data_IF_687423952042
#
_entry.id   IF_687423952042
#
_cell.length_a   1.000
_cell.length_b   1.000
_cell.length_c   1.000
_cell.angle_alpha   90.00
_cell.angle_beta   90.00
_cell.angle_gamma   90.00
#
_symmetry.space_group_name_H-M   'P 1'
#
loop_
_entity.id
_entity.type
_entity.pdbx_description
1 polymer ?
#
# COMPACT_ATOMS: atom_id res chain seq x y z
N UNK A 1 19.89 23.69 -0.61
CA UNK A 1 19.78 22.23 -0.04
C UNK A 1 19.49 21.42 -0.90
N UNK A 2 20.37 21.53 -2.56
CA UNK A 2 20.52 20.82 -3.14
C UNK A 2 21.05 19.36 -2.99
N UNK A 3 20.22 18.58 -3.48
CA UNK A 3 20.37 17.01 -2.52
C UNK A 3 21.54 16.35 -2.83
N UNK A 4 22.31 15.78 -1.52
CA UNK A 4 23.20 14.65 -1.47
C UNK A 4 22.82 13.62 -2.22
N UNK A 5 21.60 13.35 -2.53
CA UNK A 5 20.87 12.26 -3.22
C UNK A 5 21.62 11.79 -4.66
N UNK A 6 21.80 13.45 -5.75
CA UNK A 6 21.92 13.56 -6.98
C UNK A 6 23.49 12.52 -7.33
N UNK A 7 24.43 12.75 -6.30
CA UNK A 7 25.44 12.25 -6.28
C UNK A 7 25.49 10.55 -6.36
N UNK A 8 25.31 10.07 -5.26
CA UNK A 8 24.85 8.88 -4.97
C UNK A 8 23.81 7.93 -5.98
N UNK A 9 23.12 8.19 -6.74
CA UNK A 9 22.03 7.79 -7.56
C UNK A 9 22.58 7.98 -8.84
N UNK A 10 22.62 7.27 -9.62
CA UNK A 10 22.67 7.23 -11.02
C UNK A 10 20.94 7.50 -11.17
N UNK A 11 21.16 8.67 -12.58
CA UNK A 11 19.93 9.41 -13.03
C UNK A 11 18.72 8.34 -13.53
N UNK A 12 19.13 7.37 -14.05
CA UNK A 12 18.03 6.31 -14.71
C UNK A 12 17.63 5.63 -13.26
N UNK A 13 18.04 5.51 -11.95
CA UNK A 13 17.66 5.02 -10.58
C UNK A 13 16.87 5.93 -10.26
N UNK A 14 17.28 7.40 -10.16
CA UNK A 14 15.89 8.35 -9.56
C UNK A 14 15.02 8.55 -10.33
N UNK A 15 14.65 8.69 -11.62
CA UNK A 15 13.92 8.67 -12.84
C UNK A 15 12.71 7.37 -12.70
N UNK A 16 13.61 6.12 -12.47
CA UNK A 16 12.59 5.37 -12.11
C UNK A 16 11.68 4.96 -10.85
N UNK A 17 12.63 5.27 -9.36
CA UNK A 17 11.86 5.42 -8.38
C UNK A 17 10.73 6.92 -8.40
N UNK A 18 11.14 7.54 -9.16
CA UNK A 18 9.81 8.96 -9.15
C UNK A 18 9.05 8.55 -9.98
N UNK A 19 8.69 7.70 -11.33
CA UNK A 19 8.08 7.24 -12.03
C UNK A 19 7.23 6.10 -11.25
N UNK A 20 7.84 4.91 -10.63
CA UNK A 20 7.08 4.26 -9.68
C UNK A 20 6.26 4.84 -8.52
N UNK A 21 7.08 5.73 -8.10
CA UNK A 21 6.14 6.23 -6.36
C UNK A 21 4.82 7.03 -6.70
N UNK A 22 5.34 8.02 -7.99
CA UNK A 22 4.27 8.56 -8.71
C UNK A 22 2.83 7.92 -9.13
N UNK A 23 2.82 7.03 -9.38
CA UNK A 23 2.15 5.33 -9.44
C UNK A 23 0.95 4.76 -8.46
N UNK A 24 2.05 4.73 -7.26
CA UNK A 24 1.74 3.96 -6.16
C UNK A 24 0.74 4.46 -4.73
N UNK A 25 1.23 6.06 -5.25
CA UNK A 25 0.35 6.99 -3.93
C UNK A 25 0.74 8.25 -3.80
N UNK A 26 1.74 8.58 -3.98
CA UNK A 26 2.53 10.12 -4.09
C UNK A 26 3.13 9.80 -2.55
N UNK A 27 3.38 9.23 -2.31
CA UNK A 27 3.58 9.44 -0.78
C UNK A 27 5.14 9.24 -0.65
N UNK A 28 5.54 10.68 -0.25
CA UNK A 28 7.24 10.95 -0.18
C UNK A 28 8.02 10.16 0.94
N UNK A 29 6.93 9.70 2.25
CA UNK A 29 8.11 8.26 2.90
C UNK A 29 8.05 6.94 2.48
N UNK A 30 7.35 6.77 1.50
CA UNK A 30 8.10 5.15 0.82
C UNK A 30 8.97 5.58 -0.39
N UNK A 31 8.76 6.91 -1.05
CA UNK A 31 10.18 7.31 -2.10
C UNK A 31 11.52 6.66 -0.89
N UNK A 32 11.33 7.65 0.43
CA UNK A 32 12.37 7.93 0.80
C UNK A 32 12.98 6.31 1.76
N UNK A 33 11.68 5.56 1.94
CA UNK A 33 12.02 4.61 2.38
C UNK A 33 12.56 3.33 1.51
N UNK A 34 12.79 3.60 0.25
CA UNK A 34 13.20 2.86 -1.09
C UNK A 34 14.28 3.44 -1.72
N UNK A 35 14.86 4.42 -1.06
CA UNK A 35 16.02 5.45 -1.24
C UNK A 35 16.76 4.39 -0.46
N UNK A 36 16.68 4.80 0.64
CA UNK A 36 17.56 4.02 1.64
C UNK A 36 17.94 2.74 1.77
N UNK A 37 16.56 1.96 1.35
CA UNK A 37 17.08 0.23 0.78
C UNK A 37 18.04 0.53 -0.10
N UNK A 38 17.71 0.80 -1.14
CA UNK A 38 18.57 0.76 -2.91
C UNK A 38 19.76 1.31 -2.92
N UNK A 39 20.44 2.29 -1.23
CA UNK A 39 21.52 2.46 -1.18
C UNK A 39 22.00 1.43 -0.54
N UNK A 40 21.58 0.60 0.73
CA UNK A 40 22.32 -0.24 1.45
C UNK A 40 22.09 -1.53 0.28
N UNK A 41 21.86 -1.82 -0.96
CA UNK A 41 21.93 -2.84 -1.39
C UNK A 41 23.08 -2.46 -2.61
N UNK A 42 22.90 -1.43 -2.93
CA UNK A 42 24.33 -0.54 -3.73
C UNK A 42 25.60 -0.74 -2.66
N UNK A 43 25.46 -0.48 -1.77
CA UNK A 43 26.82 -0.56 -0.69
C UNK A 43 27.40 -2.21 -0.46
N UNK A 44 26.24 -3.13 -0.18
CA UNK A 44 26.28 -4.55 -0.15
C UNK A 44 27.47 -5.08 -1.41
N UNK A 45 27.16 -4.70 -2.43
CA UNK A 45 27.08 -5.13 -3.65
C UNK A 45 28.24 -4.29 -4.26
N UNK A 46 29.30 -3.32 -3.53
CA UNK A 46 30.14 -2.47 -3.56
C UNK A 46 30.40 -1.66 -5.26
N UNK A 47 28.97 -1.51 -5.10
CA UNK A 47 28.72 0.12 -6.26
C UNK A 47 28.84 1.32 -5.66
N UNK A 48 30.09 1.73 -7.27
CA UNK A 48 30.06 3.49 -6.21
C UNK A 48 29.07 4.24 -6.39
N UNK A 49 28.06 3.79 -7.08
CA UNK A 49 26.69 4.86 -7.00
C UNK A 49 25.31 3.22 -7.04
N UNK A 50 24.45 4.02 -6.78
CA UNK A 50 23.12 3.08 -6.50
C UNK A 50 22.15 3.00 -8.38
N UNK A 51 22.25 1.72 -8.66
CA UNK A 51 22.05 1.68 -10.29
C UNK A 51 20.93 1.36 -10.24
N UNK A 52 19.57 1.04 -11.49
CA UNK A 52 18.69 0.67 -11.70
C UNK A 52 18.16 -0.71 -11.09
N UNK A 53 19.36 -1.63 -10.94
CA UNK A 53 19.14 -3.10 -10.39
C UNK A 53 19.03 -2.82 -8.68
N UNK A 54 19.75 -1.43 -8.00
CA UNK A 54 19.68 -1.93 -6.67
C UNK A 54 17.94 -1.30 -5.98
N UNK A 55 17.41 -0.34 -6.99
CA UNK A 55 15.99 0.11 -7.01
C UNK A 55 15.47 -0.56 -7.30
N UNK A 56 15.14 -1.58 -8.33
CA UNK A 56 14.41 -2.75 -8.87
C UNK A 56 14.35 -4.07 -7.45
N UNK A 57 15.53 -4.16 -7.09
CA UNK A 57 15.55 -4.93 -5.66
C UNK A 57 14.69 -4.66 -4.73
N UNK A 58 15.12 -3.40 -4.62
CA UNK A 58 14.44 -2.42 -3.43
C UNK A 58 12.80 -2.23 -3.31
N UNK A 59 12.55 -2.05 -4.69
CA UNK A 59 10.86 -2.16 -4.74
C UNK A 59 10.59 -3.72 -5.17
N UNK A 60 11.09 -4.79 -5.09
CA UNK A 60 10.76 -5.91 -5.49
C UNK A 60 10.42 -6.53 -3.96
N UNK A 61 11.41 -6.51 -2.94
CA UNK A 61 11.04 -6.64 -1.69
C UNK A 61 10.28 -5.92 -0.79
N UNK A 62 9.90 -4.64 -0.90
CA UNK A 62 8.70 -4.11 -0.46
C UNK A 62 7.45 -5.21 -1.14
N UNK A 63 7.89 -4.97 -2.60
CA UNK A 63 6.20 -5.66 -3.22
C UNK A 63 6.24 -7.58 -2.55
N UNK A 64 7.09 -8.07 -1.99
CA UNK A 64 7.17 -9.68 -2.03
C UNK A 64 6.67 -8.96 -0.04
N UNK A 65 6.92 -8.10 0.50
CA UNK A 65 7.00 -8.10 1.83
C UNK A 65 4.88 -7.68 1.84
N UNK A 66 4.56 -6.84 1.06
CA UNK A 66 3.29 -6.70 0.85
C UNK A 66 2.63 -8.32 0.90
N UNK A 67 3.03 -8.86 -0.18
CA UNK A 67 2.18 -10.11 -0.80
C UNK A 67 2.51 -10.91 0.35
N UNK A 68 3.45 -11.26 1.39
CA UNK A 68 3.16 -12.50 2.40
C UNK A 68 2.55 -12.01 3.34
N UNK A 69 2.35 -10.35 3.50
CA UNK A 69 1.75 -9.66 4.71
C UNK A 69 -0.01 -10.11 4.48
N UNK A 70 -0.16 -9.92 2.98
CA UNK A 70 -2.10 -9.99 2.47
C UNK A 70 -2.07 -11.64 2.45
N UNK A 71 -1.13 -12.27 1.88
CA UNK A 71 -1.24 -13.90 1.40
C UNK A 71 -1.87 -14.37 3.29
N UNK A 72 -0.78 -14.26 4.18
CA UNK A 72 -1.56 -14.49 5.54
C UNK A 72 -2.68 -14.19 6.36
N UNK A 73 -3.55 -13.44 5.73
CA UNK A 73 -4.72 -12.59 5.97
C UNK A 73 -5.96 -13.92 5.56
N UNK A 74 -6.72 -13.36 6.34
CA UNK A 74 -8.34 -13.87 6.16
C UNK A 74 -9.11 -13.88 4.70
N UNK A 75 -9.67 -14.27 3.96
CA UNK A 75 -10.12 -14.51 2.68
C UNK A 75 -11.16 -13.03 2.50
N UNK A 76 -12.04 -12.89 4.14
CA UNK A 76 -13.13 -11.71 4.18
C UNK A 76 -11.80 -10.44 4.48
N UNK A 77 -11.07 -10.46 5.07
CA UNK A 77 -10.12 -9.35 5.34
C UNK A 77 -9.34 -9.00 3.58
N UNK A 78 -8.85 -10.21 2.68
CA UNK A 78 -8.93 -9.66 1.43
C UNK A 78 -9.60 -9.15 0.66
N UNK A 79 -10.64 -9.72 1.19
CA UNK A 79 -11.89 -8.88 0.53
C UNK A 79 -12.08 -7.44 0.31
N UNK A 80 -12.20 -6.83 1.79
CA UNK A 80 -12.55 -5.99 2.28
C UNK A 80 -11.34 -5.06 1.79
N UNK A 81 -10.31 -5.52 1.72
CA UNK A 81 -8.82 -4.81 0.90
C UNK A 81 -8.92 -4.72 -0.33
N UNK A 82 -10.00 -5.81 -1.28
CA UNK A 82 -10.52 -5.53 -3.09
C UNK A 82 -11.43 -4.68 -2.64
N UNK A 83 -12.50 -4.38 -1.89
CA UNK A 83 -13.54 -3.33 -1.74
C UNK A 83 -12.92 -1.83 -1.66
N UNK A 84 -12.13 -1.86 -0.67
CA UNK A 84 -10.94 -0.73 -0.30
C UNK A 84 -10.20 0.37 -1.68
N UNK A 85 -9.97 -0.58 -2.56
CA UNK A 85 -9.04 -0.70 -3.80
C UNK A 85 -9.88 -0.31 -4.78
N UNK A 86 -11.02 -0.77 -5.23
CA UNK A 86 -12.04 -0.68 -6.12
C UNK A 86 -12.66 0.90 -6.11
N UNK A 87 -12.67 1.03 -3.68
CA UNK A 87 -13.51 2.42 -4.20
C UNK A 87 -12.41 3.55 -3.95
N UNK A 88 -10.85 3.34 -3.90
CA UNK A 88 -10.07 4.42 -3.88
C UNK A 88 -9.34 4.44 -5.13
N UNK A 89 -9.65 3.84 -6.58
CA UNK A 89 -9.75 4.19 -8.05
C UNK A 89 -9.77 5.40 -8.45
N UNK A 90 -10.03 6.36 -7.60
CA UNK A 90 -10.37 7.72 -7.54
C UNK A 90 -9.15 8.14 -7.10
N UNK A 91 -7.71 8.97 -7.48
CA UNK A 91 -7.01 9.12 -6.54
C UNK A 91 -7.24 10.37 -5.31
N UNK A 92 -8.30 10.84 -5.49
CA UNK A 92 -8.67 11.90 -4.79
C UNK A 92 -9.96 11.52 -3.38
N UNK A 93 -10.35 10.09 -3.71
CA UNK A 93 -11.57 9.42 -3.03
C UNK A 93 -11.07 8.74 -1.98
N UNK A 94 -11.01 9.18 -0.86
CA UNK A 94 -11.26 8.89 0.36
C UNK A 94 -12.39 7.69 1.05
N UNK A 95 -11.91 6.28 1.49
CA UNK A 95 -12.75 5.65 1.43
C UNK A 95 -13.44 5.37 3.20
N UNK A 96 -14.91 5.79 2.80
CA UNK A 96 -15.29 6.30 4.20
C UNK A 96 -15.98 4.12 4.65
N UNK A 97 -16.13 4.04 6.51
CA UNK A 97 -16.27 2.95 7.07
C UNK A 97 -17.59 2.34 5.92
N UNK A 98 -18.85 3.35 6.01
CA UNK A 98 -20.16 2.99 5.51
C UNK A 98 -19.87 2.15 3.95
N UNK A 99 -19.03 3.05 3.05
CA UNK A 99 -19.32 2.57 1.55
C UNK A 99 -18.20 1.55 1.59
N UNK A 100 -17.51 0.92 2.80
CA UNK A 100 -16.65 -0.29 2.89
C UNK A 100 -17.66 -1.42 3.06
N UNK A 101 -18.62 -0.88 4.47
CA UNK A 101 -19.71 -1.60 4.65
C UNK A 101 -21.22 -1.93 3.48
N UNK A 102 -20.94 -0.82 2.85
CA UNK A 102 -22.30 -1.21 2.02
C UNK A 102 -21.48 -2.30 0.49
N UNK A 103 -20.29 -2.27 0.34
CA UNK A 103 -19.82 -3.08 -0.58
C UNK A 103 -19.80 -4.27 -0.48
N UNK A 104 -19.57 -4.83 0.88
CA UNK A 104 -19.40 -5.43 1.90
C UNK A 104 -20.75 -6.71 1.58
N UNK A 105 -22.15 -5.69 1.89
CA UNK A 105 -23.50 -5.81 2.23
C UNK A 105 -23.71 -6.27 0.88
N UNK A 106 -23.34 -6.29 -0.40
CA UNK A 106 -23.73 -5.81 -1.55
C UNK A 106 -23.02 -7.06 -2.31
N UNK A 107 -22.06 -7.36 -1.87
CA UNK A 107 -21.46 -8.75 -1.85
C UNK A 107 -21.99 -9.90 -1.52
N UNK A 108 -22.33 -9.83 -0.08
CA UNK A 108 -22.98 -11.03 0.70
C UNK A 108 -24.12 -10.95 -0.07
N UNK A 109 -24.78 -10.20 -0.71
CA UNK A 109 -26.44 -10.24 -0.99
C UNK A 109 -26.29 -11.21 -2.17
N UNK A 110 -25.28 -10.70 -3.11
CA UNK A 110 -24.93 -11.61 -4.24
C UNK A 110 -24.13 -12.76 -4.13
N UNK A 111 -24.42 -13.14 -3.05
CA UNK A 111 -23.80 -14.47 -3.07
C UNK A 111 -25.08 -15.74 -1.79
N UNK A 112 -26.13 -14.86 -1.65
CA UNK A 112 -26.97 -15.04 -1.00
C UNK A 112 -26.12 -15.45 0.91
N UNK A 113 -25.33 -14.56 1.02
CA UNK A 113 -25.03 -14.90 2.08
C UNK A 113 -25.39 -13.68 3.49
N UNK A 114 -25.83 -14.14 4.75
CA UNK A 114 -26.36 -13.10 5.88
C UNK A 114 -25.51 -11.77 5.80
N UNK A 115 -26.17 -10.67 6.19
CA UNK A 115 -25.17 -9.42 6.21
C UNK A 115 -24.23 -9.43 7.40
N UNK A 116 -23.28 -8.69 6.81
CA UNK A 116 -21.85 -8.80 7.50
C UNK A 116 -22.36 -8.05 9.42
N UNK A 117 -21.75 -8.30 9.90
CA UNK A 117 -21.81 -7.20 11.14
C UNK A 117 -21.31 -6.35 10.93
N UNK A 118 -21.87 -5.25 11.16
CA UNK A 118 -20.57 -3.62 11.45
C UNK A 118 -19.37 -4.11 12.39
N UNK A 119 -19.79 -4.18 13.53
CA UNK A 119 -18.21 -4.32 14.94
C UNK A 119 -17.55 -5.66 13.82
N UNK A 120 -17.71 -6.73 13.01
CA UNK A 120 -16.57 -7.37 12.78
C UNK A 120 -15.91 -6.91 11.38
N UNK A 121 -16.98 -5.45 10.89
CA UNK A 121 -15.83 -5.32 9.82
C UNK A 121 -14.57 -3.91 10.42
N UNK A 122 -15.81 -3.63 11.52
CA UNK A 122 -14.35 -2.33 12.73
C UNK A 122 -13.19 -2.93 12.88
N UNK A 123 -13.56 -4.13 13.23
CA UNK A 123 -12.12 -5.32 13.66
C UNK A 123 -11.40 -5.80 12.98
N UNK A 124 -12.03 -6.29 11.53
CA UNK A 124 -11.22 -6.35 10.47
C UNK A 124 -10.48 -5.23 9.98
N UNK A 125 -11.10 -3.55 9.89
CA UNK A 125 -10.39 -3.02 9.38
C UNK A 125 -9.20 -2.29 10.29
N UNK A 126 -9.87 -2.19 11.77
CA UNK A 126 -8.06 -2.31 12.98
C UNK A 126 -7.12 -3.21 12.89
N UNK A 127 -7.71 -4.23 12.17
CA UNK A 127 -6.48 -5.28 12.12
C UNK A 127 -5.82 -4.96 10.94
N UNK A 128 -5.88 -4.75 9.95
CA UNK A 128 -5.38 -4.00 8.66
C UNK A 128 -4.65 -2.58 8.89
N UNK A 129 -5.28 -1.70 9.84
CA UNK A 129 -4.44 -0.67 10.13
C UNK A 129 -3.26 -1.44 10.96
N UNK A 130 -3.47 -1.76 12.12
CA UNK A 130 -2.24 -2.48 12.79
C UNK A 130 -1.58 -3.17 12.01
N UNK A 131 -1.57 -3.45 10.35
CA UNK A 131 -0.85 -4.12 10.10
C UNK A 131 -0.16 -3.26 8.92
N UNK A 132 -0.41 -2.13 8.58
CA UNK A 132 0.07 -0.89 7.76
C UNK A 132 -0.69 -0.91 6.52
N UNK A 133 -1.43 -1.83 6.08
CA UNK A 133 -2.03 -2.47 5.17
C UNK A 133 -3.18 -1.07 4.34
N UNK A 134 -3.06 -0.63 5.25
CA UNK A 134 -4.40 0.61 4.95
C UNK A 134 -4.05 1.68 6.14
N UNK A 135 -3.89 3.00 5.53
CA UNK A 135 -4.04 4.32 6.44
C UNK A 135 -5.62 5.13 6.66
N UNK A 136 -5.39 4.90 7.97
CA UNK A 136 -6.69 5.79 8.43
C UNK A 136 -6.62 7.37 8.37
N UNK A 137 -7.12 8.51 7.99
CA UNK A 137 -7.08 9.60 8.00
C UNK A 137 -7.46 10.88 8.50
N UNK A 138 -9.02 9.79 9.08
CA UNK A 138 -9.89 10.41 9.93
C UNK A 138 -9.94 9.92 11.36
N UNK A 139 -10.67 10.21 12.61
CA UNK A 139 -10.50 9.88 14.00
C UNK A 139 -11.58 8.68 14.02
N UNK A 140 -11.28 7.62 14.66
CA UNK A 140 -12.05 6.72 14.92
C UNK A 140 -13.38 6.95 14.84
N UNK A 141 -14.63 6.33 14.29
CA UNK A 141 -15.98 6.51 14.28
C UNK A 141 -16.80 6.12 12.31
N UNK A 142 -18.17 6.61 12.74
CA UNK A 142 -18.53 6.40 11.44
C UNK A 142 -18.01 6.56 10.28
N UNK A 143 -17.54 7.84 10.47
CA UNK A 143 -16.73 8.97 9.30
C UNK A 143 -15.42 8.34 9.30
N UNK A 144 -14.90 7.63 9.49
CA UNK A 144 -13.47 6.99 9.44
C UNK A 144 -13.28 6.74 7.87
N UNK A 145 -12.20 7.66 7.44
CA UNK A 145 -11.47 7.11 5.99
C UNK A 145 -10.33 6.55 6.21
N UNK A 146 -10.02 5.81 4.65
CA UNK A 146 -8.90 4.77 4.59
C UNK A 146 -8.70 5.27 3.50
N UNK A 147 -7.23 5.20 3.38
CA UNK A 147 -6.09 4.98 1.94
C UNK A 147 -5.65 3.50 2.12
N UNK A 148 -5.47 2.97 1.26
CA UNK A 148 -4.36 1.84 1.68
C UNK A 148 -3.37 1.97 1.07
N UNK A 149 -2.43 1.51 1.75
CA UNK A 149 -1.02 1.48 2.12
C UNK A 149 0.08 0.19 1.80
N UNK A 150 -0.63 -0.29 0.39
CA UNK A 150 -0.17 -1.79 0.27
C UNK A 150 -0.19 -1.55 -1.64
N UNK A 151 0.73 -2.47 -2.17
CA UNK A 151 0.81 -2.42 -3.69
C UNK A 151 -0.59 -3.28 -4.55
N UNK A 152 -1.36 -2.76 -5.23
CA UNK A 152 -2.41 -3.10 -5.96
C UNK A 152 -1.63 -4.78 -6.48
N UNK A 153 -1.22 -4.96 -7.10
CA UNK A 153 -0.60 -6.06 -7.45
C UNK A 153 -0.10 -7.16 -6.47
N UNK A 154 -0.42 -6.93 -5.37
CA UNK A 154 -0.32 -7.63 -3.87
C UNK A 154 -1.65 -8.47 -3.94
N UNK A 155 -2.89 -8.19 -4.05
CA UNK A 155 -3.58 -9.01 -4.04
C UNK A 155 -3.93 -9.93 -4.93
N UNK A 156 -3.18 -10.16 -6.01
CA UNK A 156 -3.29 -11.29 -6.69
C UNK A 156 -2.70 -12.58 -6.42
#
# INVERSE_FOLDING_TARGET
MKSKISHEFDEDAIMLISRKIAQVAGDFRKCFSVCVKAKEHADKKSHAKVLVEDVEESLNQLLQKDKILVSSLSVKSKLILKHILKLSNNPQKETGIQEIYDEQKKYCAAKNEPAPNFDHILKMVNSLTSNNLIIQITPNGIHSKFKPNFHADSLD
#
